data_IF_715832724421
#
_entry.id   IF_715832724421
#
_cell.length_a   1.000
_cell.length_b   1.000
_cell.length_c   1.000
_cell.angle_alpha   90.00
_cell.angle_beta   90.00
_cell.angle_gamma   90.00
#
_symmetry.space_group_name_H-M   'P 1'
#
loop_
_entity.id
_entity.type
_entity.pdbx_description
1 polymer ?
#
# COMPACT_ATOMS: atom_id res chain seq x y z
N UNK A 1 -16.27 -29.54 -17.50
CA UNK A 1 -16.82 -28.12 -16.90
C UNK A 1 -15.32 -27.58 -16.94
N UNK A 2 -14.91 -26.42 -17.27
CA UNK A 2 -13.52 -25.76 -16.82
C UNK A 2 -14.81 -24.41 -16.11
N UNK A 3 -14.25 -24.40 -14.79
CA UNK A 3 -14.28 -23.53 -13.89
C UNK A 3 -14.14 -22.08 -14.46
N UNK A 4 -14.99 -20.93 -14.75
CA UNK A 4 -14.91 -19.70 -15.09
C UNK A 4 -13.99 -19.14 -14.50
N UNK A 5 -12.92 -18.48 -14.62
CA UNK A 5 -11.67 -18.19 -14.34
C UNK A 5 -12.54 -17.38 -12.89
N UNK A 6 -12.52 -17.76 -11.51
CA UNK A 6 -12.57 -16.92 -10.34
C UNK A 6 -12.05 -15.58 -10.18
N UNK A 7 -12.68 -14.42 -10.60
CA UNK A 7 -12.35 -13.11 -10.53
C UNK A 7 -11.74 -12.49 -8.86
N UNK A 8 -10.84 -13.28 -8.34
CA UNK A 8 -10.64 -13.06 -7.18
C UNK A 8 -8.55 -11.82 -6.76
N UNK A 9 -9.79 -11.23 -5.89
CA UNK A 9 -8.81 -10.02 -5.50
C UNK A 9 -8.09 -10.22 -4.12
N UNK A 10 -6.88 -10.34 -4.31
CA UNK A 10 -6.34 -10.26 -3.13
C UNK A 10 -5.45 -8.97 -2.54
N UNK A 11 -5.39 -8.75 -0.87
CA UNK A 11 -4.88 -7.60 -0.51
C UNK A 11 -3.89 -8.05 0.02
N UNK A 12 -2.56 -6.93 -0.20
CA UNK A 12 -1.11 -7.29 1.14
C UNK A 12 -1.25 -6.16 2.05
N UNK A 13 -1.61 -5.86 3.26
CA UNK A 13 -1.47 -5.21 3.72
C UNK A 13 -0.08 -5.40 4.49
N UNK A 14 0.96 -3.72 3.82
CA UNK A 14 2.43 -3.85 3.86
C UNK A 14 2.41 -3.10 5.64
N UNK A 15 2.67 -3.70 6.63
CA UNK A 15 2.71 -2.92 7.97
C UNK A 15 4.33 -3.70 8.86
N UNK A 16 5.52 -4.22 7.96
CA UNK A 16 6.70 -4.19 8.42
C UNK A 16 7.41 -3.12 9.02
N UNK A 17 7.33 -2.14 8.88
CA UNK A 17 8.40 -1.21 8.76
C UNK A 17 8.29 -0.88 10.22
N UNK A 18 9.99 -0.50 10.54
CA UNK A 18 10.43 -0.14 11.81
C UNK A 18 10.20 0.78 12.88
N UNK A 19 9.33 2.43 12.23
CA UNK A 19 8.45 3.12 12.41
C UNK A 19 10.06 4.25 13.41
N UNK A 20 10.78 3.58 12.87
CA UNK A 20 12.21 4.85 13.20
C UNK A 20 12.19 6.10 13.30
N UNK A 21 11.46 6.84 12.24
CA UNK A 21 10.82 8.10 12.66
C UNK A 21 9.88 8.51 13.64
N UNK A 22 9.23 8.41 14.27
CA UNK A 22 8.02 7.72 15.51
C UNK A 22 8.52 8.20 16.88
N UNK A 23 9.82 8.46 16.90
CA UNK A 23 10.41 8.68 18.51
C UNK A 23 9.95 7.17 19.49
N UNK A 24 9.61 6.33 19.33
CA UNK A 24 9.63 5.28 19.90
C UNK A 24 8.04 4.43 19.82
N UNK A 25 7.20 5.49 19.17
CA UNK A 25 5.39 5.13 19.12
C UNK A 25 6.07 4.09 17.90
N UNK A 26 4.96 3.15 18.23
CA UNK A 26 4.22 2.62 16.61
C UNK A 26 3.05 3.38 16.37
N UNK A 27 3.42 3.98 14.98
CA UNK A 27 2.40 4.12 14.59
C UNK A 27 1.25 3.78 13.85
N UNK A 28 1.32 2.23 13.56
CA UNK A 28 0.37 1.08 13.20
C UNK A 28 -0.52 0.98 14.18
N UNK A 29 -0.11 0.83 15.78
CA UNK A 29 -0.98 0.98 16.65
C UNK A 29 -0.97 2.44 17.53
N UNK A 30 -0.42 3.35 16.98
CA UNK A 30 -1.18 4.39 17.49
C UNK A 30 -2.56 5.18 17.19
N UNK A 31 -3.64 5.43 18.42
CA UNK A 31 -4.67 6.02 18.33
C UNK A 31 -4.94 6.89 17.10
N UNK A 32 -5.84 6.89 16.57
CA UNK A 32 -6.54 7.64 15.54
C UNK A 32 -7.77 7.91 15.90
N UNK A 33 -8.18 8.86 16.40
CA UNK A 33 -10.29 8.98 16.96
C UNK A 33 -10.19 7.77 17.86
N UNK A 34 -9.72 6.96 18.60
CA UNK A 34 -9.42 5.75 19.96
C UNK A 34 -9.31 4.55 18.46
N UNK A 35 -9.62 4.76 17.12
CA UNK A 35 -9.00 3.13 16.54
C UNK A 35 -7.69 3.42 16.07
N UNK A 36 -7.05 2.38 16.18
CA UNK A 36 -5.62 2.30 15.67
C UNK A 36 -5.48 2.35 14.21
N UNK A 37 -4.35 2.75 13.69
CA UNK A 37 -4.23 3.40 12.80
C UNK A 37 -4.30 2.24 11.51
N UNK A 38 -3.49 0.86 11.73
CA UNK A 38 -3.79 -0.58 11.19
C UNK A 38 -4.97 -0.59 10.98
N UNK A 39 -6.03 -0.69 12.45
CA UNK A 39 -7.05 -1.32 12.62
C UNK A 39 -8.15 -0.28 11.36
N UNK A 40 -8.07 0.88 10.87
CA UNK A 40 -8.77 1.87 10.10
C UNK A 40 -8.51 0.94 8.50
N UNK A 41 -7.24 0.99 8.40
CA UNK A 41 -6.58 0.24 7.15
C UNK A 41 -7.61 -0.77 7.15
N UNK A 42 -7.25 -2.04 7.86
CA UNK A 42 -7.78 -3.14 7.72
C UNK A 42 -9.57 -3.41 8.12
N UNK A 43 -10.18 -2.32 8.65
CA UNK A 43 -11.06 -2.40 8.22
C UNK A 43 -12.06 -1.80 6.58
N UNK A 44 -11.92 -1.26 6.14
CA UNK A 44 -12.01 -0.62 4.76
C UNK A 44 -11.47 -1.90 4.01
N UNK A 45 -10.50 -2.46 3.94
CA UNK A 45 -10.38 -3.83 3.28
C UNK A 45 -10.86 -4.78 3.48
N UNK A 46 -11.72 -4.84 4.97
CA UNK A 46 -12.39 -5.92 5.38
C UNK A 46 -13.57 -5.70 4.69
N UNK A 47 -14.27 -4.54 4.81
CA UNK A 47 -15.78 -4.04 3.97
C UNK A 47 -15.75 -4.17 2.60
N UNK A 48 -14.54 -3.98 2.03
CA UNK A 48 -14.51 -3.59 0.66
C UNK A 48 -15.11 -5.39 -0.34
N UNK A 49 -16.30 -4.60 -0.84
CA UNK A 49 -16.82 -5.72 -1.43
C UNK A 49 -15.80 -6.60 -2.88
N UNK A 50 -14.90 -5.62 -3.70
CA UNK A 50 -13.92 -6.14 -4.32
C UNK A 50 -12.87 -7.16 -3.67
N UNK A 51 -12.51 -6.80 -2.05
CA UNK A 51 -11.17 -8.10 -1.58
C UNK A 51 -11.99 -8.96 -1.72
N UNK A 52 -11.61 -10.48 -1.87
CA UNK A 52 -11.65 -11.86 -1.33
C UNK A 52 -10.87 -12.11 -0.27
N UNK A 53 -9.51 -12.07 -0.39
CA UNK A 53 -8.66 -12.32 0.72
C UNK A 53 -7.60 -11.26 1.46
N UNK A 54 -6.94 -11.10 2.66
CA UNK A 54 -6.20 -10.07 3.26
C UNK A 54 -5.00 -11.44 3.52
N UNK A 55 -3.36 -10.53 3.43
CA UNK A 55 -2.57 -10.97 3.80
C UNK A 55 -1.79 -9.51 4.52
N UNK A 56 -1.67 -10.07 5.86
CA UNK A 56 -1.45 -8.96 7.03
C UNK A 56 0.21 -9.31 7.04
N UNK A 57 0.92 -8.14 6.73
CA UNK A 57 2.53 -8.51 6.71
C UNK A 57 3.01 -7.17 8.05
N UNK A 58 3.41 -8.43 9.47
CA UNK A 58 3.77 -7.03 10.05
C UNK A 58 5.67 -7.23 10.45
N UNK A 59 6.51 -6.72 11.30
CA UNK A 59 7.08 -6.46 12.00
C UNK A 59 6.61 -7.97 12.95
N UNK A 60 7.92 -8.87 13.21
CA UNK A 60 8.18 -10.00 13.75
C UNK A 60 7.22 -9.86 14.85
N UNK A 61 8.22 -8.82 15.97
CA UNK A 61 7.34 -7.93 16.98
C UNK A 61 5.73 -7.73 17.21
N UNK A 62 5.27 -7.90 16.25
CA UNK A 62 4.00 -6.91 16.46
C UNK A 62 2.42 -8.60 16.01
N UNK A 63 3.84 -9.51 15.66
CA UNK A 63 2.62 -10.33 14.80
C UNK A 63 1.30 -10.96 16.12
N UNK A 64 2.33 -10.58 17.42
CA UNK A 64 0.75 -11.22 18.19
C UNK A 64 0.02 -10.09 18.54
N UNK A 65 0.07 -9.32 18.45
CA UNK A 65 -0.54 -8.04 18.59
C UNK A 65 -1.59 -8.02 17.61
N UNK A 66 -1.10 -8.04 15.94
CA UNK A 66 -1.43 -8.55 14.78
C UNK A 66 -2.62 -9.02 14.82
N UNK A 67 -2.59 -10.56 15.36
CA UNK A 67 -3.36 -11.66 15.29
C UNK A 67 -4.33 -11.45 16.13
N UNK A 68 -4.43 -10.79 17.52
CA UNK A 68 -5.65 -10.70 18.22
C UNK A 68 -6.11 -9.10 17.84
N UNK A 69 -5.60 -8.34 17.07
CA UNK A 69 -6.36 -7.18 16.46
C UNK A 69 -7.46 -7.73 15.08
N UNK A 70 -6.87 -9.11 14.63
CA UNK A 70 -7.84 -9.69 13.37
C UNK A 70 -8.79 -10.26 14.39
N UNK A 71 -8.34 -10.92 15.47
CA UNK A 71 -9.71 -11.82 16.03
C UNK A 71 -10.71 -10.73 16.92
N UNK A 72 -10.11 -9.96 17.31
CA UNK A 72 -11.19 -9.34 18.12
C UNK A 72 -11.74 -8.17 16.95
N UNK A 73 -11.90 -8.33 15.91
CA UNK A 73 -12.75 -7.50 15.31
C UNK A 73 -13.14 -8.38 14.26
N UNK A 74 -12.81 -9.25 14.07
CA UNK A 74 -13.44 -10.91 13.23
C UNK A 74 -13.60 -10.68 12.17
N UNK A 75 -12.27 -9.85 11.58
CA UNK A 75 -11.79 -9.83 9.62
C UNK A 75 -11.61 -11.20 8.93
N UNK A 76 -12.70 -11.76 8.96
CA UNK A 76 -12.72 -13.17 8.42
C UNK A 76 -12.17 -13.35 6.69
N UNK A 77 -11.52 -11.73 6.26
CA UNK A 77 -11.01 -12.40 4.41
C UNK A 77 -9.46 -12.17 5.31
N UNK A 78 -9.17 -12.41 6.34
CA UNK A 78 -7.59 -12.10 6.71
C UNK A 78 -7.33 -13.79 6.68
N UNK A 79 -6.26 -14.43 5.39
CA UNK A 79 -6.09 -15.48 5.35
C UNK A 79 -4.46 -15.52 5.69
N UNK A 80 -3.82 -14.52 6.34
CA UNK A 80 -2.66 -14.74 7.03
C UNK A 80 -2.54 -13.60 7.88
N UNK A 81 -1.60 -14.21 8.19
CA UNK A 81 -0.72 -12.53 9.75
C UNK A 81 0.54 -13.49 9.65
N UNK A 82 1.92 -12.69 8.64
CA UNK A 82 2.83 -13.65 8.39
C UNK A 82 4.05 -12.06 8.78
N UNK A 83 5.14 -12.53 9.36
CA UNK A 83 6.59 -11.69 9.42
C UNK A 83 7.15 -10.93 7.83
N UNK A 84 7.31 -9.76 8.07
CA UNK A 84 7.47 -9.24 6.90
C UNK A 84 9.17 -9.46 6.63
N UNK A 85 9.84 -8.90 5.94
CA UNK A 85 11.53 -8.92 5.62
C UNK A 85 12.52 -7.49 6.48
N UNK A 86 13.55 -7.45 5.88
CA UNK A 86 14.01 -6.15 6.05
C UNK A 86 14.00 -5.31 5.25
N UNK A 87 13.48 -5.01 4.26
CA UNK A 87 12.95 -4.02 2.94
C UNK A 87 11.46 -4.33 2.84
N UNK A 88 10.63 -3.29 2.39
CA UNK A 88 9.17 -3.52 2.32
C UNK A 88 9.30 -4.34 1.04
N UNK A 89 10.18 -4.55 0.00
CA UNK A 89 10.41 -5.69 -1.13
C UNK A 89 9.93 -6.62 -0.58
N UNK A 90 10.94 -6.92 0.17
CA UNK A 90 10.75 -8.58 0.94
C UNK A 90 9.54 -8.86 1.50
N UNK A 91 9.03 -7.73 2.40
CA UNK A 91 7.36 -7.74 3.37
C UNK A 91 6.67 -8.21 1.81
N UNK A 92 6.67 -7.97 1.03
CA UNK A 92 5.49 -7.68 -0.36
C UNK A 92 5.57 -9.24 -0.62
N UNK A 93 7.13 -9.25 -0.77
CA UNK A 93 7.07 -10.93 -1.36
C UNK A 93 6.65 -11.71 -0.76
N UNK A 94 6.93 -12.07 0.72
CA UNK A 94 6.52 -12.53 1.65
C UNK A 94 4.84 -12.80 1.70
N UNK A 95 4.13 -11.65 1.26
CA UNK A 95 2.65 -11.12 1.35
C UNK A 95 2.19 -12.33 -0.17
N UNK A 96 2.54 -12.11 -1.26
CA UNK A 96 2.60 -12.54 -2.40
C UNK A 96 2.46 -14.55 -2.24
N UNK A 97 3.15 -14.65 -1.32
CA UNK A 97 3.38 -16.35 -1.10
C UNK A 97 2.30 -16.64 -1.02
N UNK A 98 1.55 -15.90 -0.23
CA UNK A 98 0.13 -16.43 0.79
C UNK A 98 -0.93 -16.38 0.22
N UNK A 99 -0.69 -15.21 -0.85
CA UNK A 99 -2.62 -15.11 -1.85
C UNK A 99 -2.69 -16.31 -2.85
N UNK A 100 -3.96 -17.08 -2.27
CA UNK A 100 -3.98 -18.57 -3.13
C UNK A 100 -4.91 -17.83 -4.76
N UNK A 101 -4.86 -18.38 -5.59
CA UNK A 101 -6.10 -18.50 -6.40
C UNK A 101 -6.84 -17.13 -6.91
N UNK A 102 -5.51 -16.04 -6.62
CA UNK A 102 -5.99 -14.91 -7.22
C UNK A 102 -5.50 -14.62 -8.76
N UNK A 103 -6.53 -13.89 -9.07
CA UNK A 103 -6.01 -12.76 -10.81
C UNK A 103 -5.36 -11.57 -10.37
N UNK A 104 -5.64 -10.91 -9.40
CA UNK A 104 -5.47 -9.77 -8.82
C UNK A 104 -4.82 -9.30 -7.44
N UNK A 105 -4.02 -8.40 -7.33
CA UNK A 105 -3.28 -8.15 -6.18
C UNK A 105 -3.32 -6.55 -6.04
N UNK A 106 -3.64 -6.02 -4.81
CA UNK A 106 -3.81 -5.09 -4.59
C UNK A 106 -2.57 -4.69 -3.17
N UNK A 107 -1.71 -4.30 -3.47
CA UNK A 107 -0.46 -3.77 -2.08
C UNK A 107 -0.55 -2.80 -1.61
N UNK A 108 -0.71 -2.47 0.05
CA UNK A 108 -1.70 -1.09 0.52
C UNK A 108 -0.50 -1.00 1.21
N UNK A 109 0.32 0.47 1.88
CA UNK A 109 0.68 0.23 2.75
C UNK A 109 0.09 0.84 4.52
N UNK A 110 0.23 0.11 5.43
CA UNK A 110 -0.97 0.09 6.65
C UNK A 110 -0.76 1.00 7.21
N UNK A 111 0.12 2.10 6.70
CA UNK A 111 0.35 3.39 7.76
C UNK A 111 -0.65 4.71 6.91
N UNK A 112 -1.13 4.22 5.89
CA UNK A 112 -2.08 5.08 5.10
C UNK A 112 -3.80 5.12 5.56
N UNK A 113 -4.39 4.85 6.52
CA UNK A 113 -5.31 4.93 6.82
C UNK A 113 -6.91 5.65 6.67
N UNK A 114 -6.29 6.56 5.70
CA UNK A 114 -7.53 7.17 5.22
C UNK A 114 -8.11 6.96 3.76
N UNK A 115 -7.40 5.64 3.43
CA UNK A 115 -8.17 4.99 2.59
C UNK A 115 -9.25 4.67 2.13
N UNK A 116 -9.95 4.94 1.07
CA UNK A 116 -11.53 3.89 1.09
C UNK A 116 -11.52 3.45 0.15
N UNK A 117 -12.93 2.64 0.10
CA UNK A 117 -13.27 1.55 -0.99
C UNK A 117 -13.33 2.06 -2.56
N UNK A 118 -13.88 2.88 -2.58
CA UNK A 118 -13.74 4.03 -4.16
C UNK A 118 -12.35 3.76 -4.54
N UNK A 119 -11.28 4.02 -3.87
CA UNK A 119 -9.92 4.36 -4.38
C UNK A 119 -9.23 2.83 -4.64
N UNK A 120 -9.76 2.00 -4.13
CA UNK A 120 -9.16 0.52 -4.38
C UNK A 120 -10.31 0.01 -5.20
N UNK A 121 -11.24 0.28 -5.74
CA UNK A 121 -12.21 -0.02 -6.82
C UNK A 121 -11.58 0.74 -8.32
N UNK A 122 -11.39 2.27 -7.91
CA UNK A 122 -10.81 2.36 -9.09
C UNK A 122 -9.39 2.16 -9.56
N UNK A 123 -8.81 1.90 -8.65
CA UNK A 123 -7.40 0.90 -9.19
C UNK A 123 -7.69 -0.46 -9.87
N UNK A 124 -8.79 -0.98 -9.52
CA UNK A 124 -8.92 -2.39 -9.87
C UNK A 124 -9.54 -2.08 -11.49
N UNK A 125 -10.21 -1.15 -11.51
CA UNK A 125 -10.48 -0.24 -13.22
C UNK A 125 -9.72 -0.08 -13.67
N UNK A 126 -8.59 1.03 -13.11
CA UNK A 126 -7.72 1.22 -14.09
C UNK A 126 -6.59 0.20 -14.40
N UNK A 127 -6.36 -0.70 -13.32
CA UNK A 127 -5.67 -1.99 -14.12
C UNK A 127 -6.14 -2.92 -14.85
N UNK A 128 -7.10 -2.86 -15.39
CA UNK A 128 -7.66 -3.99 -15.92
C UNK A 128 -7.10 -3.73 -17.49
N UNK A 129 -6.84 -2.95 -18.40
CA UNK A 129 -5.89 -2.52 -19.82
C UNK A 129 -4.87 -2.90 -19.25
N UNK A 130 -4.42 -2.57 -18.44
CA UNK A 130 -2.39 -2.73 -18.35
C UNK A 130 -2.27 -3.57 -17.68
N UNK A 131 -2.67 -4.38 -16.62
CA UNK A 131 -2.17 -5.18 -15.75
C UNK A 131 -2.09 -4.25 -14.49
N UNK A 132 -1.86 -3.07 -14.35
CA UNK A 132 -1.05 -2.72 -13.62
C UNK A 132 -1.30 -1.15 -13.26
N UNK A 133 -2.11 -0.93 -12.47
CA UNK A 133 -2.39 0.91 -11.72
C UNK A 133 -1.63 0.87 -10.29
N UNK A 134 -1.14 2.51 -10.33
CA UNK A 134 -1.40 2.92 -9.14
C UNK A 134 -2.04 4.33 -9.10
N UNK A 135 -2.04 4.26 -7.59
CA UNK A 135 -3.02 5.24 -6.67
C UNK A 135 -2.04 6.89 -6.87
N UNK A 136 -1.74 8.01 -7.38
CA UNK A 136 -0.93 8.95 -7.51
C UNK A 136 -1.50 10.01 -7.29
N UNK A 137 -1.41 11.63 -7.01
CA UNK A 137 -1.56 12.61 -6.74
C UNK A 137 -0.51 13.32 -7.61
N UNK A 138 -1.28 14.17 -8.01
CA UNK A 138 0.27 15.86 -9.11
C UNK A 138 1.12 15.96 -7.94
N UNK A 139 2.27 16.86 -8.37
CA UNK A 139 2.71 17.25 -7.30
C UNK A 139 2.42 18.82 -7.17
N UNK A 140 2.40 19.67 -5.82
CA UNK A 140 1.69 20.75 -5.61
C UNK A 140 2.88 22.21 -6.08
N UNK A 141 3.97 21.35 -5.34
CA UNK A 141 4.98 22.29 -4.66
C UNK A 141 6.10 22.44 -6.07
N UNK A 142 7.19 23.07 -5.54
CA UNK A 142 8.53 22.90 -6.93
C UNK A 142 9.46 22.23 -6.45
N UNK A 143 9.46 21.05 -7.30
CA UNK A 143 10.35 20.34 -7.15
C UNK A 143 11.89 20.84 -7.66
N UNK A 144 13.31 20.38 -7.12
CA UNK A 144 14.56 21.02 -7.39
C UNK A 144 14.85 19.55 -7.53
N UNK A 145 16.07 19.12 -8.55
CA UNK A 145 16.63 17.99 -8.43
C UNK A 145 18.06 18.98 -7.98
N UNK A 146 18.69 18.53 -7.04
CA UNK A 146 20.12 19.34 -6.04
C UNK A 146 21.17 18.17 -5.99
N UNK A 147 22.23 18.13 -6.17
CA UNK A 147 23.37 17.96 -6.09
C UNK A 147 23.85 17.45 -4.90
N UNK A 148 24.82 16.91 -4.56
CA UNK A 148 25.36 16.54 -3.30
C UNK A 148 25.93 17.66 -2.49
N UNK A 149 26.36 18.54 -3.45
CA UNK A 149 26.56 20.15 -2.15
C UNK A 149 25.25 20.95 -1.96
N UNK A 150 24.28 20.52 -2.29
CA UNK A 150 23.31 21.49 -2.03
C UNK A 150 22.84 22.43 -3.25
N UNK A 151 23.27 22.35 -4.11
CA UNK A 151 23.02 23.13 -5.39
C UNK A 151 21.98 22.52 -6.56
N UNK A 152 21.11 23.91 -6.69
CA UNK A 152 19.98 23.26 -7.95
C UNK A 152 20.63 22.97 -9.00
N UNK A 153 20.23 21.96 -9.89
CA UNK A 153 20.90 21.20 -10.66
C UNK A 153 19.68 21.57 -11.98
N UNK A 154 18.36 21.12 -11.81
CA UNK A 154 17.58 20.89 -12.36
C UNK A 154 15.81 21.78 -11.41
N UNK A 155 15.30 22.26 -12.64
CA UNK A 155 13.96 22.52 -12.04
C UNK A 155 12.75 21.65 -12.87
N UNK A 156 12.57 20.26 -12.79
CA UNK A 156 11.59 19.79 -13.97
C UNK A 156 10.18 20.05 -13.83
N UNK A 157 9.02 19.96 -14.58
CA UNK A 157 8.22 20.29 -15.36
C UNK A 157 7.12 20.06 -14.20
N UNK A 158 6.35 20.60 -13.34
CA UNK A 158 5.53 20.00 -12.13
C UNK A 158 4.57 19.31 -13.16
N UNK A 159 4.02 19.84 -14.29
CA UNK A 159 2.78 18.87 -14.71
C UNK A 159 2.83 17.79 -14.87
N UNK A 160 3.96 17.25 -14.98
CA UNK A 160 4.70 15.75 -15.19
C UNK A 160 5.32 14.84 -14.16
N UNK A 161 4.71 15.62 -12.60
CA UNK A 161 5.55 14.79 -11.81
C UNK A 161 4.07 14.76 -10.77
N UNK A 162 4.30 13.32 -10.30
CA UNK A 162 3.13 12.50 -9.69
C UNK A 162 3.40 12.19 -8.41
N UNK A 163 2.79 12.31 -7.37
CA UNK A 163 3.47 11.27 -5.87
C UNK A 163 2.48 10.08 -5.95
N UNK A 164 3.47 9.29 -5.71
CA UNK A 164 2.84 7.63 -6.09
C UNK A 164 2.54 7.41 -4.47
N UNK A 165 1.18 6.89 -4.13
CA UNK A 165 0.80 6.47 -3.29
C UNK A 165 0.67 4.48 -3.19
N UNK A 166 -0.11 4.33 -2.50
CA UNK A 166 -0.98 3.38 -2.55
C UNK A 166 -2.40 3.13 -1.98
N UNK A 167 -3.44 2.24 -2.46
CA UNK A 167 -3.47 0.78 -3.13
C UNK A 167 -2.51 1.34 -4.56
N UNK A 168 -1.92 0.13 -5.04
CA UNK A 168 -1.12 -0.68 -6.21
C UNK A 168 -1.30 -1.58 -6.48
N UNK A 169 -2.30 -1.61 -7.90
CA UNK A 169 -2.99 -2.94 -8.29
C UNK A 169 -2.40 -3.47 -9.24
N UNK A 170 -2.15 -4.84 -9.26
CA UNK A 170 -1.19 -5.51 -10.21
C UNK A 170 -1.87 -6.70 -10.50
N UNK A 171 -2.07 -7.58 -11.68
CA UNK A 171 -2.36 -8.90 -12.20
C UNK A 171 -1.54 -9.61 -11.57
N UNK A 172 -1.75 -10.55 -10.64
CA UNK A 172 -1.11 -11.81 -10.10
C UNK A 172 0.47 -12.27 -10.41
N UNK A 173 0.07 -13.00 -11.91
CA UNK A 173 1.31 -13.23 -12.07
C UNK A 173 2.27 -12.21 -13.17
N UNK A 174 1.95 -10.87 -13.17
CA UNK A 174 2.63 -10.13 -13.60
C UNK A 174 3.59 -9.78 -12.63
N UNK A 175 2.82 -9.14 -11.34
CA UNK A 175 3.86 -8.78 -9.90
C UNK A 175 4.68 -10.13 -9.34
N UNK A 176 4.18 -11.23 -9.50
CA UNK A 176 4.75 -12.57 -9.31
C UNK A 176 6.11 -12.28 -10.39
N UNK A 177 5.94 -12.06 -11.68
CA UNK A 177 7.18 -12.44 -12.27
C UNK A 177 8.04 -11.06 -12.38
N UNK A 178 7.25 -10.09 -11.85
CA UNK A 178 8.46 -8.58 -11.70
C UNK A 178 9.42 -9.23 -10.25
N UNK A 179 8.65 -9.58 -9.52
CA UNK A 179 9.59 -9.71 -7.97
C UNK A 179 10.48 -11.07 -8.17
N UNK A 180 10.03 -12.32 -9.34
CA UNK A 180 11.14 -13.10 -8.96
C UNK A 180 12.70 -12.47 -10.03
N UNK A 181 12.35 -11.44 -10.84
CA UNK A 181 13.37 -10.94 -11.86
C UNK A 181 14.15 -9.56 -11.50
N UNK A 182 14.01 -9.20 -9.79
CA UNK A 182 13.91 -8.55 -9.54
C UNK A 182 15.44 -8.30 -9.03
N UNK A 183 16.88 -7.27 -9.25
CA UNK A 183 17.77 -7.26 -9.77
C UNK A 183 18.15 -6.14 -8.47
N UNK A 184 17.42 -4.93 -8.64
CA UNK A 184 17.58 -3.86 -7.59
C UNK A 184 16.89 -3.79 -6.71
N UNK A 185 16.88 -2.60 -5.83
CA UNK A 185 16.06 -1.82 -4.58
C UNK A 185 15.02 -1.29 -5.56
N UNK A 186 13.83 -1.59 -5.70
CA UNK A 186 12.71 -0.81 -5.72
C UNK A 186 12.27 0.03 -4.90
N UNK A 187 11.61 1.31 -5.17
CA UNK A 187 11.28 2.37 -4.26
C UNK A 187 10.08 2.03 -3.87
N UNK A 188 9.11 1.12 -4.98
CA UNK A 188 7.78 0.81 -4.74
C UNK A 188 7.58 -0.37 -5.42
N UNK A 189 5.97 -0.91 -5.88
CA UNK A 189 6.03 -2.08 -6.50
C UNK A 189 5.80 -1.76 -7.97
N UNK A 190 5.42 -0.80 -8.22
CA UNK A 190 5.56 -0.51 -10.05
C UNK A 190 6.60 -0.03 -10.19
N UNK A 191 7.72 0.31 -10.14
CA UNK A 191 9.16 0.10 -10.63
C UNK A 191 9.59 -0.74 -10.80
N UNK A 192 9.23 -2.54 -9.89
CA UNK A 192 9.81 -3.69 -10.66
C UNK A 192 9.22 -3.99 -12.25
N UNK A 193 7.85 -3.72 -11.97
CA UNK A 193 6.94 -3.70 -12.98
C UNK A 193 7.44 -3.14 -14.15
N UNK A 194 7.63 -1.68 -14.36
CA UNK A 194 7.87 -0.52 -15.07
C UNK A 194 9.76 -1.28 -15.48
N UNK A 195 10.41 -1.89 -14.90
CA UNK A 195 11.60 -3.02 -14.99
C UNK A 195 11.77 -3.87 -15.76
N UNK A 196 10.08 -4.76 -16.30
CA UNK A 196 10.12 -5.99 -16.84
C UNK A 196 9.52 -5.07 -18.30
N UNK A 197 9.62 -3.80 -18.32
CA UNK A 197 9.26 -3.41 -20.09
C UNK A 197 7.46 -2.72 -19.92
N UNK A 198 6.87 -3.10 -18.79
CA UNK A 198 5.70 -2.89 -18.76
C UNK A 198 5.13 -1.74 -18.31
N UNK A 199 3.57 -1.58 -18.95
CA UNK A 199 3.28 -0.08 -18.82
C UNK A 199 2.70 -0.03 -17.14
N UNK A 200 2.63 0.78 -16.65
CA UNK A 200 1.74 1.55 -14.95
C UNK A 200 1.06 2.11 -15.19
N UNK A 201 -0.32 2.44 -15.62
CA UNK A 201 -1.48 3.04 -15.00
C UNK A 201 -1.55 3.79 -13.84
N UNK A 202 -1.64 5.62 -14.36
CA UNK A 202 -1.48 6.53 -12.79
C UNK A 202 -3.37 6.89 -13.23
N UNK A 203 -3.39 6.29 -11.87
CA UNK A 203 -5.00 7.01 -11.46
C UNK A 203 -5.00 7.98 -10.29
N UNK A 204 -6.11 8.87 -10.42
CA UNK A 204 -6.35 9.91 -9.27
C UNK A 204 -6.47 9.34 -7.80
N UNK A 205 -5.51 9.71 -7.15
CA UNK A 205 -5.43 9.06 -6.06
C UNK A 205 -6.31 10.01 -5.14
N UNK A 206 -5.47 10.43 -3.67
CA UNK A 206 -5.99 11.39 -2.67
C UNK A 206 -5.06 12.17 -1.93
N UNK A 207 -5.44 13.27 -1.87
CA UNK A 207 -4.30 14.10 -1.29
C UNK A 207 -4.91 13.91 0.29
N UNK A 208 -5.65 13.39 0.99
CA UNK A 208 -6.26 12.90 1.84
C UNK A 208 -5.31 11.56 2.38
N UNK A 209 -5.42 10.91 1.39
CA UNK A 209 -5.05 9.64 1.71
C UNK A 209 -2.77 9.43 1.81
N UNK A 210 -2.41 10.35 2.70
CA UNK A 210 -1.28 10.69 3.59
C UNK A 210 -0.50 9.07 3.89
N UNK A 211 0.36 9.04 4.48
CA UNK A 211 1.28 8.13 4.92
C UNK A 211 1.72 8.72 6.08
N UNK A 212 1.41 8.27 7.23
CA UNK A 212 2.29 8.41 9.00
C UNK A 212 3.25 7.82 8.67
N UNK A 213 4.09 8.98 8.54
CA UNK A 213 5.69 8.31 8.80
C UNK A 213 6.10 9.46 9.82
N UNK A 214 5.60 10.67 10.50
CA UNK A 214 6.20 11.04 11.54
C UNK A 214 5.11 11.44 12.56
N UNK A 215 5.80 11.97 13.48
CA UNK A 215 4.46 12.43 15.06
C UNK A 215 3.36 13.53 13.88
N UNK A 216 4.14 14.31 13.37
CA UNK A 216 2.89 15.56 12.36
C UNK A 216 2.18 14.97 11.46
N UNK A 217 2.53 13.66 10.96
CA UNK A 217 1.66 13.29 10.10
C UNK A 217 0.28 12.80 10.73
N UNK A 218 0.39 11.63 11.53
CA UNK A 218 -0.30 11.70 12.97
C UNK A 218 -1.60 12.81 13.47
N UNK A 219 -1.10 13.86 13.44
CA UNK A 219 -1.66 15.03 14.16
C UNK A 219 -2.39 15.74 12.53
N UNK A 220 -2.02 15.67 11.39
CA UNK A 220 -2.59 15.83 10.33
C UNK A 220 -3.73 14.56 9.65
N UNK A 221 -3.47 13.48 10.26
CA UNK A 221 -4.51 12.65 10.34
C UNK A 221 -5.65 12.49 10.90
N UNK A 222 -5.22 12.56 12.25
CA UNK A 222 -6.76 13.54 13.10
C UNK A 222 -7.39 14.59 12.54
N UNK A 223 -6.94 15.55 12.69
CA UNK A 223 -7.93 16.52 11.67
C UNK A 223 -8.22 16.14 10.11
N UNK A 224 -7.94 15.35 9.54
CA UNK A 224 -8.40 14.83 8.12
C UNK A 224 -9.75 13.52 8.33
N UNK A 225 -9.49 12.89 9.47
CA UNK A 225 -10.54 12.19 10.33
C UNK A 225 -11.76 13.07 10.71
N UNK A 226 -11.63 13.99 11.53
CA UNK A 226 -12.60 15.35 12.18
C UNK A 226 -13.18 15.46 11.02
N UNK A 227 -12.82 16.32 10.12
CA UNK A 227 -13.61 16.94 8.57
C UNK A 227 -14.58 15.89 7.70
N UNK A 228 -14.06 14.65 7.49
CA UNK A 228 -15.03 13.74 7.29
C UNK A 228 -16.57 13.06 7.90
N UNK A 229 -16.48 13.76 9.28
CA UNK A 229 -17.81 12.91 9.73
C UNK A 229 -18.98 14.18 9.66
#
# INVERSE_FOLDING_TARGET
MKREPVNRVGAIIVAAGTSRRMEGVDKLFAPLDSVPVLARVMSTFQSCACIDQIVLVLARKNLERGRRLVRENGWTKVVSVCPGGLKRQDSVNEGLRRLTDCQWVVIHDGARPLVDSGLIERGLSAANESGAAIAAVPVKETVKIVSRRGFIQQTPARQTLWMAQTPQVFRYDLIREAYAQAQEKATDDASLVEGLGHKVEVYMGSYRNIKITTPEDLTIARALCADGR
#
